data_IF_201778009959
#
_entry.id   IF_201778009959
#
_cell.length_a   1.000
_cell.length_b   1.000
_cell.length_c   1.000
_cell.angle_alpha   90.00
_cell.angle_beta   90.00
_cell.angle_gamma   90.00
#
_symmetry.space_group_name_H-M   'P 1'
#
loop_
_entity.id
_entity.type
_entity.pdbx_description
1 polymer ?
#
# COMPACT_ATOMS: atom_id res chain seq x y z
N UNK A 1 7.02 -4.06 -13.72
CA UNK A 1 7.02 -2.83 -14.09
C UNK A 1 6.81 -1.82 -12.56
N UNK A 2 7.72 -1.01 -12.53
CA UNK A 2 7.30 -0.12 -11.42
C UNK A 2 7.02 1.27 -11.87
N UNK A 3 5.96 0.84 -12.42
CA UNK A 3 4.81 2.56 -12.58
C UNK A 3 5.24 4.05 -11.49
N UNK A 4 5.53 5.39 -11.82
CA UNK A 4 5.39 5.81 -10.72
C UNK A 4 4.23 6.50 -10.74
N UNK A 5 4.28 7.51 -9.56
CA UNK A 5 3.08 7.91 -8.93
C UNK A 5 2.22 8.94 -10.09
N UNK A 6 3.62 10.12 -10.72
CA UNK A 6 2.84 10.44 -12.08
C UNK A 6 2.22 9.92 -13.17
N UNK A 7 2.15 8.83 -13.24
CA UNK A 7 2.00 7.97 -14.29
C UNK A 7 0.30 7.55 -13.76
N UNK A 8 0.12 7.80 -12.65
CA UNK A 8 -1.48 7.24 -12.05
C UNK A 8 -1.97 8.79 -11.88
N UNK A 9 -1.57 10.18 -12.27
CA UNK A 9 -1.87 11.59 -11.66
C UNK A 9 -3.59 11.38 -12.46
N UNK A 10 -4.06 10.90 -13.72
CA UNK A 10 -5.16 11.29 -14.11
C UNK A 10 -6.04 10.32 -13.36
N UNK A 11 -5.98 8.86 -12.64
CA UNK A 11 -6.73 8.68 -11.86
C UNK A 11 -6.72 9.06 -10.71
N UNK A 12 -5.86 9.56 -9.95
CA UNK A 12 -5.96 10.66 -8.81
C UNK A 12 -6.92 12.12 -9.04
N UNK A 13 -7.03 12.61 -10.02
CA UNK A 13 -8.08 13.63 -10.75
C UNK A 13 -9.23 13.15 -11.28
N UNK A 14 -9.17 12.53 -11.33
CA UNK A 14 -10.80 11.33 -11.65
C UNK A 14 -11.35 11.14 -10.56
N UNK A 15 -11.27 11.01 -9.46
CA UNK A 15 -11.51 10.90 -7.92
C UNK A 15 -12.68 11.94 -7.79
N UNK A 16 -13.96 11.64 -8.14
CA UNK A 16 -15.12 12.81 -7.72
C UNK A 16 -14.84 13.15 -6.41
N UNK A 17 -14.42 12.18 -5.48
CA UNK A 17 -14.53 12.25 -3.72
C UNK A 17 -16.59 11.59 -3.26
N UNK A 18 -16.53 11.09 -3.88
CA UNK A 18 -18.10 11.23 -3.77
C UNK A 18 -18.33 10.07 -2.22
N UNK A 19 -17.53 9.50 -1.83
CA UNK A 19 -17.33 8.38 -0.01
C UNK A 19 -17.83 7.15 -0.82
N UNK A 20 -18.37 6.36 -1.61
CA UNK A 20 -18.71 4.80 -1.46
C UNK A 20 -17.56 3.86 -1.15
N UNK A 21 -16.37 4.45 -1.92
CA UNK A 21 -15.06 4.06 -0.98
C UNK A 21 -15.65 3.25 0.67
N UNK A 22 -15.31 4.27 1.22
CA UNK A 22 -15.44 4.38 2.94
C UNK A 22 -16.73 3.15 3.28
N UNK A 23 -17.65 2.85 2.76
CA UNK A 23 -18.76 1.81 3.25
C UNK A 23 -18.30 0.35 3.10
N UNK A 24 -16.83 0.38 2.35
CA UNK A 24 -16.48 -0.55 2.25
C UNK A 24 -15.28 -1.00 2.51
N UNK A 25 -14.21 0.44 2.69
CA UNK A 25 -12.88 0.46 3.46
C UNK A 25 -13.03 -0.58 4.61
N UNK A 26 -12.33 -1.62 5.49
CA UNK A 26 -12.34 -1.75 6.52
C UNK A 26 -11.45 -0.78 7.50
N UNK A 27 -10.40 -0.46 7.02
CA UNK A 27 -9.60 0.16 7.95
C UNK A 27 -10.18 1.80 8.36
N UNK A 28 -10.42 2.12 7.39
CA UNK A 28 -11.98 3.48 7.81
C UNK A 28 -12.69 2.86 8.36
N UNK A 29 -13.65 1.94 8.85
CA UNK A 29 -14.49 1.31 9.30
C UNK A 29 -14.01 1.26 10.93
N UNK A 30 -12.73 1.17 10.79
CA UNK A 30 -11.87 0.77 12.30
C UNK A 30 -11.48 2.31 13.03
N UNK A 31 -11.04 3.26 11.91
CA UNK A 31 -10.51 4.07 12.33
C UNK A 31 -11.49 5.78 12.13
N UNK A 32 -12.37 5.56 11.66
CA UNK A 32 -13.13 6.66 11.30
C UNK A 32 -12.16 7.93 10.66
N UNK A 33 -11.16 7.63 10.25
CA UNK A 33 -10.41 8.55 9.92
C UNK A 33 -9.98 8.76 8.42
N UNK A 34 -10.99 10.10 7.91
CA UNK A 34 -11.21 10.00 6.43
C UNK A 34 -9.55 9.96 5.44
N UNK A 35 -8.83 10.24 6.12
CA UNK A 35 -7.18 10.08 5.47
C UNK A 35 -7.07 8.59 5.06
N UNK A 36 -7.98 7.66 6.02
CA UNK A 36 -7.72 5.88 5.93
C UNK A 36 -8.28 5.56 4.51
N UNK A 37 -9.67 6.20 4.13
CA UNK A 37 -10.67 5.96 3.36
C UNK A 37 -9.34 6.31 1.65
N UNK A 38 -10.14 5.54 0.78
CA UNK A 38 -9.63 5.76 -0.83
C UNK A 38 -9.66 7.13 -1.08
N UNK A 39 -10.98 7.48 -1.33
CA UNK A 39 -10.93 9.26 -1.34
C UNK A 39 -10.19 10.11 -0.99
N UNK A 40 -10.01 9.82 0.63
CA UNK A 40 -9.03 10.48 1.21
C UNK A 40 -7.26 10.79 0.62
N UNK A 41 -7.15 9.41 0.53
CA UNK A 41 -6.01 8.98 -0.15
C UNK A 41 -5.27 9.80 -1.36
N UNK A 42 -6.81 9.73 -2.45
CA UNK A 42 -6.47 10.64 -3.82
C UNK A 42 -6.25 12.06 -3.62
N UNK A 43 -6.99 12.84 -2.47
CA UNK A 43 -6.64 13.86 -1.71
C UNK A 43 -5.04 14.16 -0.99
N UNK A 44 -5.03 13.46 -0.56
CA UNK A 44 -3.52 13.51 -0.19
C UNK A 44 -2.29 13.49 -0.96
N UNK A 45 -2.87 12.55 -1.79
CA UNK A 45 -1.56 11.93 -2.80
C UNK A 45 -2.08 13.02 -3.96
N UNK A 46 -3.09 13.99 -4.02
CA UNK A 46 -3.42 15.29 -5.25
C UNK A 46 -2.33 16.00 -4.37
N UNK A 47 -2.35 16.68 -3.13
CA UNK A 47 -1.89 17.48 -2.65
C UNK A 47 -0.10 17.23 -2.71
N UNK A 48 0.21 16.02 -2.31
CA UNK A 48 1.43 15.73 -2.57
C UNK A 48 2.42 16.21 -3.65
N UNK A 49 1.28 15.32 -5.00
CA UNK A 49 1.87 16.06 -6.36
C UNK A 49 1.25 17.31 -6.81
N UNK A 50 0.93 18.32 -5.80
CA UNK A 50 1.47 19.71 -5.78
C UNK A 50 2.23 20.40 -5.61
N UNK A 51 2.78 19.56 -4.49
CA UNK A 51 4.23 19.82 -3.69
C UNK A 51 3.55 20.31 -2.34
N UNK A 52 2.32 20.17 -2.03
CA UNK A 52 1.67 20.86 -0.42
C UNK A 52 1.71 20.01 0.71
N UNK A 53 2.35 18.48 0.40
CA UNK A 53 2.95 17.97 1.47
C UNK A 53 4.29 17.32 0.94
N UNK A 54 4.22 17.12 2.44
CA UNK A 54 5.82 15.89 2.42
C UNK A 54 5.62 14.72 2.28
N UNK A 55 6.69 14.15 1.83
CA UNK A 55 6.96 12.77 1.74
C UNK A 55 6.85 11.90 2.83
N UNK A 56 7.72 12.22 4.26
CA UNK A 56 7.20 11.87 5.31
C UNK A 56 5.88 12.00 5.68
N UNK A 57 5.19 12.85 5.78
CA UNK A 57 3.56 13.58 6.20
C UNK A 57 2.66 12.22 5.49
N UNK A 58 2.91 11.68 4.60
CA UNK A 58 1.92 10.89 3.92
C UNK A 58 2.03 9.84 3.62
N UNK A 59 3.55 9.53 4.56
CA UNK A 59 4.09 8.08 4.34
C UNK A 59 3.12 6.68 4.52
N UNK A 60 2.75 7.23 6.41
CA UNK A 60 1.85 6.35 7.51
C UNK A 60 0.64 6.22 6.75
N UNK A 61 -0.11 7.25 6.25
CA UNK A 61 -1.20 6.91 5.71
C UNK A 61 -1.38 5.98 4.46
N UNK A 62 -0.01 5.82 3.67
CA UNK A 62 -0.28 5.13 2.57
C UNK A 62 0.06 3.92 3.33
N UNK A 63 0.55 3.54 4.18
CA UNK A 63 1.59 2.10 4.76
C UNK A 63 -0.04 1.40 5.28
N UNK A 64 -1.29 2.31 6.25
CA UNK A 64 -1.96 1.70 6.72
C UNK A 64 -3.02 1.45 5.82
N UNK A 65 -3.05 0.95 4.12
CA UNK A 65 -3.86 0.66 3.50
C UNK A 65 -3.50 -1.34 3.30
N UNK A 66 -4.51 -1.55 3.27
CA UNK A 66 -4.03 -3.19 3.37
C UNK A 66 -4.21 -3.68 2.10
N UNK A 67 -4.70 -2.82 0.55
CA UNK A 67 -4.41 -3.22 -0.96
C UNK A 67 -5.84 -3.82 -1.11
N UNK A 68 -6.50 -4.19 -0.14
CA UNK A 68 -7.80 -5.24 -0.24
C UNK A 68 -8.52 -5.01 -1.87
N UNK A 69 -8.72 -3.94 -2.64
CA UNK A 69 -9.44 -3.74 -3.28
C UNK A 69 -11.07 -3.19 -3.80
N UNK A 70 -11.62 -3.39 -2.62
CA UNK A 70 -12.99 -3.11 -2.00
C UNK A 70 -13.14 -1.59 -3.15
N UNK A 71 -12.48 -0.58 -2.49
CA UNK A 71 -13.07 0.47 -2.87
C UNK A 71 -12.72 0.37 -4.55
N UNK A 72 -11.98 0.05 -5.29
CA UNK A 72 -12.29 -0.49 -6.90
C UNK A 72 -13.52 -1.04 -7.07
N UNK A 73 -14.22 -1.94 -6.58
CA UNK A 73 -15.14 -2.82 -6.36
C UNK A 73 -16.56 -2.14 -6.44
N UNK A 74 -16.50 -0.90 -5.98
CA UNK A 74 -17.39 -0.10 -5.70
C UNK A 74 -17.57 1.19 -6.32
N UNK A 75 -16.61 1.79 -7.09
CA UNK A 75 -15.94 2.81 -7.42
C UNK A 75 -16.66 2.94 -9.15
N UNK A 76 -18.03 3.74 -9.12
CA UNK A 76 -18.84 4.72 -10.11
C UNK A 76 -17.56 4.80 -11.12
N UNK A 77 -16.59 5.23 -10.88
CA UNK A 77 -15.59 5.86 -11.87
C UNK A 77 -14.50 4.55 -12.23
N UNK A 78 -14.95 3.63 -11.84
CA UNK A 78 -14.03 2.38 -11.91
C UNK A 78 -12.50 2.44 -11.61
N UNK A 79 -11.68 3.17 -10.89
CA UNK A 79 -10.40 3.69 -10.45
C UNK A 79 -9.45 2.50 -9.85
N UNK A 80 -9.04 2.34 -10.40
CA UNK A 80 -7.96 1.56 -9.35
C UNK A 80 -6.95 1.98 -8.51
N UNK A 81 -7.04 2.24 -7.18
CA UNK A 81 -7.28 3.24 -6.07
C UNK A 81 -6.16 2.36 -5.38
N UNK A 82 -6.46 0.68 -5.99
CA UNK A 82 -4.67 0.11 -5.00
C UNK A 82 -3.84 0.15 -5.55
N UNK A 83 -3.72 0.13 -7.13
CA UNK A 83 -2.24 0.87 -7.84
C UNK A 83 -1.57 1.82 -7.61
N UNK A 84 -2.73 2.86 -7.08
CA UNK A 84 -2.12 4.29 -7.46
C UNK A 84 -1.34 4.20 -5.68
N UNK A 85 -1.79 3.53 -4.34
CA UNK A 85 -1.48 3.59 -3.32
C UNK A 85 -0.07 2.93 -3.81
N UNK A 86 0.32 1.74 -4.25
CA UNK A 86 1.33 0.98 -4.88
C UNK A 86 2.37 1.79 -5.55
N UNK A 87 1.77 2.60 -6.31
CA UNK A 87 2.87 3.46 -6.73
C UNK A 87 3.53 4.22 -5.96
N UNK A 88 2.47 4.88 -4.92
CA UNK A 88 2.85 5.96 -4.12
C UNK A 88 3.92 5.33 -3.05
N UNK A 89 3.68 3.59 -2.55
CA UNK A 89 4.71 3.00 -1.62
C UNK A 89 6.00 3.04 -2.16
N UNK A 90 5.78 2.18 -3.70
CA UNK A 90 6.94 2.26 -4.03
C UNK A 90 8.00 3.97 -4.20
N UNK A 91 7.85 4.54 -4.59
CA UNK A 91 8.30 6.31 -4.39
C UNK A 91 8.32 6.47 -3.28
N UNK A 92 7.95 6.04 -2.02
CA UNK A 92 7.98 6.38 -0.57
C UNK A 92 9.24 5.40 -0.19
N UNK A 93 9.71 3.91 -0.80
CA UNK A 93 10.71 3.60 -0.62
C UNK A 93 11.95 3.83 -1.23
N UNK A 94 11.85 4.81 -2.54
CA UNK A 94 12.86 4.86 -2.96
C UNK A 94 13.39 6.06 -2.67
N UNK A 95 12.40 6.82 -1.80
CA UNK A 95 13.15 8.04 -0.72
C UNK A 95 13.24 8.07 0.36
N UNK A 96 13.60 6.74 0.96
CA UNK A 96 13.58 6.19 2.26
C UNK A 96 12.83 6.54 3.18
N UNK A 97 11.58 6.69 3.05
CA UNK A 97 10.11 6.05 3.65
C UNK A 97 9.33 5.01 3.26
N UNK A 98 10.79 4.05 3.56
CA UNK A 98 10.63 1.98 3.48
C UNK A 98 9.84 1.70 4.45
N UNK A 99 8.40 0.78 4.78
CA UNK A 99 7.98 0.77 5.98
C UNK A 99 8.72 -0.81 6.59
N UNK A 100 9.21 -0.21 8.22
CA UNK A 100 10.55 -1.12 8.71
C UNK A 100 10.56 -2.27 8.31
N UNK A 101 9.33 -2.68 8.75
CA UNK A 101 8.63 -4.59 8.37
C UNK A 101 9.31 -5.00 7.12
N UNK A 102 8.87 -3.96 5.95
CA UNK A 102 9.15 -4.20 4.61
C UNK A 102 10.55 -4.83 4.58
N UNK A 103 11.30 -3.63 5.03
CA UNK A 103 13.19 -3.44 4.47
C UNK A 103 13.81 -4.63 5.52
N UNK A 104 13.11 -5.00 6.41
CA UNK A 104 13.68 -5.76 7.33
C UNK A 104 13.06 -7.53 6.58
N UNK A 105 11.98 -7.61 6.49
CA UNK A 105 11.28 -8.98 5.12
C UNK A 105 12.46 -9.05 4.01
N UNK A 106 12.43 -8.09 3.37
CA UNK A 106 13.43 -8.21 2.10
C UNK A 106 15.15 -8.00 2.69
N UNK A 107 15.39 -8.52 3.48
CA UNK A 107 16.71 -8.77 4.06
C UNK A 107 16.71 -10.03 4.36
N UNK A 108 15.56 -10.11 5.02
CA UNK A 108 15.90 -11.58 5.39
C UNK A 108 15.58 -12.69 3.89
N UNK A 109 15.07 -12.08 3.17
CA UNK A 109 15.00 -12.65 2.25
C UNK A 109 16.19 -12.75 1.02
N UNK A 110 17.12 -11.80 1.45
CA UNK A 110 18.57 -11.55 1.05
C UNK A 110 19.42 -12.68 1.52
N UNK A 111 19.23 -12.65 2.97
CA UNK A 111 20.11 -13.32 3.78
C UNK A 111 19.77 -15.15 4.07
N UNK A 112 18.59 -15.08 4.52
CA UNK A 112 17.99 -16.04 4.74
C UNK A 112 17.61 -17.09 3.90
N UNK A 113 17.06 -16.30 3.02
CA UNK A 113 16.21 -17.20 1.57
C UNK A 113 14.57 -17.56 2.27
N UNK A 114 14.08 -16.10 2.91
CA UNK A 114 12.87 -16.70 3.55
C UNK A 114 12.14 -15.23 4.33
N UNK A 115 11.10 -15.45 4.34
CA UNK A 115 10.99 -14.01 4.71
C UNK A 115 11.26 -13.51 6.51
N UNK A 116 11.00 -14.85 7.11
CA UNK A 116 10.95 -15.24 8.38
C UNK A 116 12.39 -14.83 9.55
N UNK A 117 13.46 -15.12 8.34
CA UNK A 117 14.55 -15.08 9.19
C UNK A 117 15.00 -16.30 9.55
N UNK A 118 14.03 -17.12 9.45
CA UNK A 118 14.50 -18.65 10.23
C UNK A 118 15.85 -19.67 9.94
N UNK A 119 16.41 -20.06 10.00
CA UNK A 119 17.06 -21.37 9.68
C UNK A 119 16.27 -22.17 8.73
N UNK A 120 16.71 -22.50 7.73
CA UNK A 120 15.96 -23.36 6.40
C UNK A 120 16.31 -24.75 7.30
N UNK A 121 16.64 -25.17 7.96
CA UNK A 121 16.78 -26.28 8.34
C UNK A 121 15.03 -26.73 8.98
N UNK A 122 15.05 -25.61 9.96
CA UNK A 122 13.09 -25.70 10.53
C UNK A 122 12.18 -25.67 9.27
N UNK A 123 12.62 -24.94 7.76
CA UNK A 123 11.80 -25.72 6.81
C UNK A 123 11.85 -26.98 6.28
N UNK A 124 12.87 -27.67 6.30
CA UNK A 124 13.23 -29.26 6.17
C UNK A 124 12.11 -30.02 6.68
N UNK A 125 11.71 -29.52 8.14
CA UNK A 125 10.72 -30.20 9.40
C UNK A 125 9.39 -29.89 8.05
N UNK A 126 9.44 -29.52 7.13
CA UNK A 126 7.71 -29.61 6.77
C UNK A 126 7.64 -30.27 5.69
N UNK A 127 9.20 -30.24 5.16
CA UNK A 127 9.27 -30.85 3.83
C UNK A 127 9.41 -32.95 4.35
N UNK A 128 10.07 -32.87 5.40
CA UNK A 128 9.91 -34.06 6.11
C UNK A 128 8.48 -34.51 6.58
N UNK A 129 7.91 -33.82 7.02
CA UNK A 129 6.02 -34.29 7.36
C UNK A 129 5.81 -34.51 6.38
N UNK A 130 5.85 -33.58 4.88
CA UNK A 130 5.00 -33.94 4.34
C UNK A 130 5.45 -35.63 3.01
N UNK A 131 6.50 -35.70 3.33
CA UNK A 131 7.14 -37.03 2.95
C UNK A 131 7.01 -38.61 4.11
N UNK A 132 6.31 -37.97 5.10
CA UNK A 132 6.17 -39.06 6.41
C UNK A 132 4.49 -39.61 6.06
#
# INVERSE_FOLDING_TARGET
>A
MTDSLEDYRHVIMECVSCGLCQSNCPVYKQTNLESNSAKGKMTILYALLQGWLDWDEVSERMYECTTCKNCQATCLSGLDIAAVVEAARAELVKRGFGHKVSEELAQNLRTAHNPFGEDTEARERLKRLAEA
#
